data_IF_491126464056
#
_entry.id   IF_491126464056
#
_cell.length_a   1.000
_cell.length_b   1.000
_cell.length_c   1.000
_cell.angle_alpha   90.00
_cell.angle_beta   90.00
_cell.angle_gamma   90.00
#
_symmetry.space_group_name_H-M   'P 1'
#
loop_
_entity.id
_entity.type
_entity.pdbx_description
1 polymer ?
#
# COMPACT_ATOMS: atom_id res chain seq x y z
N UNK A 1 5.26 -19.68 0.47
CA UNK A 1 4.04 -18.19 -0.93
C UNK A 1 2.79 -18.62 -0.43
N UNK A 2 1.71 -17.19 -0.81
CA UNK A 2 0.49 -17.57 -0.26
C UNK A 2 -0.47 -18.77 -0.68
N UNK A 3 -0.67 -19.43 0.42
CA UNK A 3 -1.18 -20.81 -0.40
C UNK A 3 -2.87 -21.03 -0.02
N UNK A 4 -3.55 -19.76 0.04
CA UNK A 4 -4.50 -19.47 -0.13
C UNK A 4 -4.58 -18.75 -1.36
N UNK A 5 -5.28 -18.88 -2.48
CA UNK A 5 -6.15 -18.46 -3.79
C UNK A 5 -7.00 -17.40 -3.61
N UNK A 6 -6.32 -16.53 -3.18
CA UNK A 6 -7.47 -15.03 -2.93
C UNK A 6 -8.03 -14.37 -4.47
N UNK A 7 -9.00 -14.36 -4.93
CA UNK A 7 -9.85 -13.94 -5.95
C UNK A 7 -9.15 -14.62 -7.35
N UNK A 8 -9.12 -16.49 -7.24
CA UNK A 8 -8.06 -16.92 -8.34
C UNK A 8 -6.47 -16.73 -8.35
N UNK A 9 -6.17 -15.74 -7.53
CA UNK A 9 -4.45 -15.50 -7.57
C UNK A 9 -4.08 -16.06 -6.55
N UNK A 10 -2.68 -15.89 -7.05
CA UNK A 10 -1.49 -16.52 -5.56
C UNK A 10 -0.29 -15.52 -5.36
N UNK A 11 -0.09 -14.67 -6.72
CA UNK A 11 0.73 -13.88 -6.48
C UNK A 11 0.75 -12.56 -5.76
N UNK A 12 -0.08 -12.35 -5.14
CA UNK A 12 -0.58 -11.06 -4.29
C UNK A 12 0.90 -11.16 -3.09
N UNK A 13 1.47 -10.23 -3.25
CA UNK A 13 2.37 -9.48 -2.41
C UNK A 13 1.99 -8.29 -1.85
N UNK A 14 3.03 -7.35 -0.76
CA UNK A 14 2.89 -5.99 -0.39
C UNK A 14 3.51 -5.29 -1.51
N UNK A 15 2.93 -3.98 -1.68
CA UNK A 15 3.36 -3.09 -2.92
C UNK A 15 4.91 -2.46 -1.71
N UNK A 16 5.96 -2.21 -3.45
CA UNK A 16 7.25 -1.65 -2.98
C UNK A 16 6.85 0.10 -2.48
N UNK A 17 7.74 0.90 -2.05
CA UNK A 17 7.54 2.22 -1.97
C UNK A 17 7.13 2.68 -3.10
N UNK A 18 7.87 2.89 -4.15
CA UNK A 18 7.32 3.43 -5.45
C UNK A 18 5.82 3.23 -6.04
N UNK A 19 5.35 1.62 -5.98
CA UNK A 19 3.90 1.47 -5.98
C UNK A 19 2.80 2.24 -5.18
N UNK A 20 3.49 2.10 -4.25
CA UNK A 20 2.20 2.21 -2.87
C UNK A 20 2.32 3.91 -3.06
N UNK A 21 3.26 5.05 -3.37
CA UNK A 21 3.36 6.28 -4.11
C UNK A 21 2.41 6.54 -5.15
N UNK A 22 2.53 5.80 -6.57
CA UNK A 22 1.52 5.79 -7.66
C UNK A 22 0.23 5.56 -7.70
N UNK A 23 -0.10 4.12 -6.28
CA UNK A 23 -1.43 4.05 -5.88
C UNK A 23 -1.79 5.36 -5.36
N UNK A 24 -0.93 6.24 -4.12
CA UNK A 24 -1.86 7.23 -3.84
C UNK A 24 -1.45 8.83 -4.47
N UNK A 25 -0.78 8.62 -5.78
CA UNK A 25 -1.05 9.43 -6.82
C UNK A 25 -2.15 9.76 -7.61
N UNK A 26 -2.50 8.07 -7.90
CA UNK A 26 -3.85 7.64 -8.59
C UNK A 26 -4.94 7.68 -8.05
N UNK A 27 -5.06 7.45 -6.86
CA UNK A 27 -5.79 7.89 -6.18
C UNK A 27 -6.23 9.95 -6.12
N UNK A 28 -5.30 10.50 -5.18
CA UNK A 28 -5.41 11.59 -5.31
C UNK A 28 -5.59 12.30 -6.92
N UNK A 29 -5.55 12.12 -7.88
CA UNK A 29 -5.85 12.58 -9.01
C UNK A 29 -6.61 12.57 -9.31
N UNK A 30 -7.48 11.16 -9.48
CA UNK A 30 -9.32 10.93 -10.03
C UNK A 30 -10.05 11.72 -8.73
N UNK A 31 -9.35 12.28 -7.45
CA UNK A 31 -10.66 12.73 -6.31
C UNK A 31 -9.92 14.24 -6.20
N UNK A 32 -10.87 15.27 -7.52
CA UNK A 32 -10.34 16.43 -7.14
C UNK A 32 -11.04 17.29 -5.87
N UNK A 33 -11.35 16.64 -4.73
CA UNK A 33 -11.63 16.95 -3.03
C UNK A 33 -11.83 15.88 -2.61
N UNK A 34 -11.84 14.65 -2.88
CA UNK A 34 -11.86 12.97 -1.51
C UNK A 34 -12.04 12.31 -2.41
N UNK A 35 -10.65 10.97 -1.59
CA UNK A 35 -10.85 9.57 -2.07
C UNK A 35 -12.20 8.77 -2.76
N UNK A 36 -12.60 9.11 -3.63
CA UNK A 36 -13.43 8.59 -4.31
C UNK A 36 -12.92 8.31 -6.20
N UNK A 37 -11.83 7.97 -5.98
CA UNK A 37 -11.65 6.84 -7.17
C UNK A 37 -12.51 4.98 -7.42
N UNK A 38 -13.18 5.51 -8.50
CA UNK A 38 -14.27 4.32 -8.74
C UNK A 38 -13.47 3.16 -9.28
N UNK A 39 -12.15 3.18 -9.56
CA UNK A 39 -11.71 1.90 -9.68
C UNK A 39 -11.06 1.08 -8.03
N UNK A 40 -10.97 2.16 -7.23
CA UNK A 40 -10.54 1.77 -5.86
C UNK A 40 -11.70 2.13 -4.77
N UNK A 41 -12.32 1.24 -4.27
CA UNK A 41 -13.54 1.33 -3.42
C UNK A 41 -13.02 0.40 -2.30
N UNK A 42 -12.96 1.06 -0.65
CA UNK A 42 -13.09 0.32 0.27
C UNK A 42 -11.87 0.94 0.94
N UNK A 43 -11.11 1.81 0.41
CA UNK A 43 -9.98 2.14 1.19
C UNK A 43 -10.01 2.99 2.40
N UNK A 44 -9.76 2.46 2.90
CA UNK A 44 -9.66 3.42 4.44
C UNK A 44 -8.50 4.25 4.50
N UNK A 45 -8.38 5.79 5.34
CA UNK A 45 -7.82 6.87 4.90
C UNK A 45 -7.09 6.86 6.10
N UNK A 46 -6.26 5.88 5.91
CA UNK A 46 -5.22 5.32 7.17
C UNK A 46 -3.73 4.97 6.71
N UNK A 47 -2.79 4.55 7.61
CA UNK A 47 -1.12 4.22 7.31
C UNK A 47 -1.27 3.03 6.80
N UNK A 48 -0.64 2.31 5.39
CA UNK A 48 -0.42 1.32 4.65
C UNK A 48 1.00 0.99 4.57
N UNK A 49 1.36 -0.30 4.93
CA UNK A 49 2.58 -1.02 4.72
C UNK A 49 3.48 -0.89 3.21
N UNK A 50 4.39 -0.74 3.09
CA UNK A 50 5.44 -0.91 2.19
C UNK A 50 6.23 -1.85 2.16
N UNK A 51 6.77 -2.99 1.28
CA UNK A 51 7.63 -4.34 1.45
C UNK A 51 9.15 -3.48 1.94
N UNK A 52 9.50 -2.48 1.73
CA UNK A 52 10.54 -1.62 1.75
C UNK A 52 10.58 -1.65 3.77
N UNK A 53 12.14 -2.47 4.12
CA UNK A 53 12.78 -1.97 5.11
C UNK A 53 13.19 -0.72 4.98
N UNK A 54 13.21 -0.11 6.59
CA UNK A 54 14.05 0.90 6.52
C UNK A 54 15.08 0.72 6.93
N UNK A 55 16.19 1.68 5.85
CA UNK A 55 17.64 1.52 5.84
C UNK A 55 18.29 2.05 7.12
N UNK A 56 18.05 2.59 8.20
CA UNK A 56 18.81 3.21 8.95
C UNK A 56 18.22 2.25 10.66
N UNK A 57 17.16 1.71 10.30
CA UNK A 57 16.40 0.87 11.31
C UNK A 57 15.82 -0.52 10.97
N UNK A 58 16.31 -1.32 11.02
CA UNK A 58 16.25 -2.89 9.99
C UNK A 58 14.30 -3.10 10.78
N UNK A 59 14.27 -2.97 12.10
CA UNK A 59 12.74 -3.00 12.71
C UNK A 59 11.67 -2.40 12.05
N UNK A 60 12.23 -1.50 11.51
CA UNK A 60 10.90 -0.27 10.90
C UNK A 60 10.92 -0.80 9.35
N UNK A 61 9.45 -0.73 9.29
CA UNK A 61 9.65 -0.46 7.55
C UNK A 61 8.53 1.06 6.97
N UNK A 62 8.67 0.89 5.98
CA UNK A 62 7.95 2.10 4.97
C UNK A 62 6.40 2.50 5.23
N UNK A 63 5.94 3.43 5.69
CA UNK A 63 4.30 3.51 5.27
C UNK A 63 3.91 4.78 4.59
N UNK A 64 3.14 4.66 3.81
CA UNK A 64 2.24 5.73 3.52
C UNK A 64 0.78 5.98 3.65
N UNK A 65 0.50 6.98 4.68
CA UNK A 65 -1.04 7.59 4.34
C UNK A 65 -1.80 8.23 3.48
N UNK A 66 -2.66 7.18 3.03
CA UNK A 66 -3.36 7.28 1.92
C UNK A 66 -4.25 8.67 1.68
N UNK A 67 -4.90 9.23 3.00
CA UNK A 67 -5.74 10.31 2.81
C UNK A 67 -4.58 11.89 2.77
N UNK A 68 -3.72 11.77 3.61
CA UNK A 68 -2.96 12.64 3.58
C UNK A 68 -1.50 13.19 2.48
N UNK A 69 -1.12 11.52 1.71
CA UNK A 69 0.33 11.52 0.72
C UNK A 69 1.20 11.66 1.59
N UNK A 70 1.28 11.32 2.93
CA UNK A 70 2.38 11.32 3.72
C UNK A 70 3.32 10.17 3.82
N UNK A 71 4.60 10.21 3.50
CA UNK A 71 5.49 9.23 3.97
C UNK A 71 6.23 8.60 5.24
N UNK A 72 6.40 7.58 5.80
CA UNK A 72 7.13 7.62 7.31
C UNK A 72 7.46 6.16 7.81
N UNK A 73 8.28 6.21 8.56
CA UNK A 73 8.28 4.79 9.19
C UNK A 73 7.58 4.42 10.41
N UNK A 74 7.51 3.53 10.30
CA UNK A 74 6.53 2.38 11.36
C UNK A 74 7.17 1.32 11.71
N UNK A 75 7.39 0.80 13.04
CA UNK A 75 7.93 -0.76 13.56
C UNK A 75 6.77 -1.39 13.07
N UNK A 76 7.88 -2.73 12.47
CA UNK A 76 7.31 -3.45 11.85
C UNK A 76 6.26 -4.57 12.80
N UNK A 77 6.19 -3.98 14.15
CA UNK A 77 4.67 -4.50 15.18
C UNK A 77 4.00 -3.96 15.00
N UNK A 78 3.88 -2.81 14.56
CA UNK A 78 2.46 -1.86 14.75
C UNK A 78 1.59 -2.60 13.87
N UNK A 79 0.21 -1.76 14.13
CA UNK A 79 -0.71 -2.50 13.51
C UNK A 79 -0.72 -1.70 12.06
N UNK A 80 -0.99 -1.66 11.06
CA UNK A 80 -1.51 -1.36 9.89
C UNK A 80 -1.80 -1.91 8.50
N UNK A 81 -2.35 -1.01 8.45
CA UNK A 81 -3.04 -1.44 6.58
C UNK A 81 -2.34 -2.22 5.74
N UNK A 82 -2.86 -3.10 4.77
CA UNK A 82 -2.00 -3.63 3.44
C UNK A 82 -2.84 -3.50 2.09
N UNK A 83 -2.31 -2.98 1.18
CA UNK A 83 -2.81 -2.88 -0.20
C UNK A 83 -1.91 -3.87 -0.82
N UNK A 84 -2.55 -5.07 -1.02
CA UNK A 84 -2.34 -6.21 -1.51
C UNK A 84 -2.07 -5.62 -2.85
N UNK A 85 -0.88 -5.85 -3.91
CA UNK A 85 -0.64 -5.81 -5.15
C UNK A 85 -0.12 -6.92 -5.95
N UNK A 86 -0.29 -7.14 -7.41
CA UNK A 86 0.00 -8.26 -7.93
C UNK A 86 1.09 -8.20 -8.82
N UNK A 87 1.52 -8.71 -9.01
CA UNK A 87 2.67 -8.75 -10.44
C UNK A 87 1.79 -8.97 -11.61
N UNK A 88 2.55 -7.72 -12.32
CA UNK A 88 1.57 -8.23 -13.51
C UNK A 88 2.58 -9.12 -14.46
N UNK A 89 1.24 -10.55 -15.07
CA UNK A 89 1.38 -10.76 -16.10
C UNK A 89 2.23 -10.48 -17.29
N UNK A 90 3.42 -10.43 -17.34
CA UNK A 90 4.03 -9.57 -19.08
C UNK A 90 2.81 -10.66 -20.04
#
# INVERSE_FOLDING_TARGET
>A
MNSKKICGYQDWRLPTRKELKSLISINKADSGAGLSNPVFNNIQPHWYWSSTTGAYYSYNAWVANIKTGRVSYANKQSLQHVWPVRDGKV
#
